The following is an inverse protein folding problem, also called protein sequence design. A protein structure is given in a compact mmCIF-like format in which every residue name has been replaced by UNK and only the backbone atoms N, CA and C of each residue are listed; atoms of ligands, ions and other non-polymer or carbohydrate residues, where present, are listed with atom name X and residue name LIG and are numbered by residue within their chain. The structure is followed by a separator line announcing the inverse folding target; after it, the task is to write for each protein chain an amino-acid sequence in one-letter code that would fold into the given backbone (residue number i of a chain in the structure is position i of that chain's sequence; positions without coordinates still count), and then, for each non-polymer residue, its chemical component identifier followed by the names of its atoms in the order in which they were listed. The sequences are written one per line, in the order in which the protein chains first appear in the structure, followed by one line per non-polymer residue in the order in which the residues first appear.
data_IF_735427967047
#
_entry.id   IF_735427967047
#
_cell.length_a   1.000
_cell.length_b   1.000
_cell.length_c   1.000
_cell.angle_alpha   90.00
_cell.angle_beta   90.00
_cell.angle_gamma   90.00
#
_symmetry.space_group_name_H-M   'P 1'
#
loop_
_entity.id
_entity.type
_entity.pdbx_description
1 polymer ?
#
# COMPACT_ATOMS: atom_id res chain seq x y z
N UNK A 1 24.62 -11.07 24.32
CA UNK A 1 25.26 -11.40 23.43
C UNK A 1 25.12 -10.86 22.06
N UNK A 2 26.09 -9.42 21.33
CA UNK A 2 25.48 -8.83 20.36
C UNK A 2 26.01 -9.13 19.73
N UNK A 3 25.12 -8.99 18.12
CA UNK A 3 24.93 -9.67 17.07
C UNK A 3 26.15 -8.45 15.86
N UNK A 4 27.16 -9.53 15.73
CA UNK A 4 28.65 -8.54 14.97
C UNK A 4 28.18 -8.44 13.50
N UNK A 5 26.82 -8.91 13.13
CA UNK A 5 26.53 -8.72 11.18
C UNK A 5 26.88 -7.27 11.13
N UNK A 6 26.39 -6.30 11.91
CA UNK A 6 26.36 -4.97 10.89
C UNK A 6 27.90 -4.25 10.85
N UNK A 7 28.86 -5.03 11.08
CA UNK A 7 30.12 -4.02 11.26
C UNK A 7 30.86 -3.91 10.14
N UNK A 8 30.71 -5.61 9.35
CA UNK A 8 31.19 -5.90 7.74
C UNK A 8 30.89 -5.48 6.57
N UNK A 9 30.03 -4.28 6.33
CA UNK A 9 29.09 -4.05 5.65
C UNK A 9 30.21 -2.49 5.39
N UNK A 10 31.11 -2.42 6.05
CA UNK A 10 31.91 -0.84 6.00
C UNK A 10 33.81 -1.32 5.66
N UNK A 11 33.82 -2.63 5.43
CA UNK A 11 35.24 -2.84 5.41
C UNK A 11 35.42 -3.05 3.65
N UNK A 12 34.59 -2.96 2.93
CA UNK A 12 34.72 -3.58 1.80
C UNK A 12 34.59 -2.75 0.48
N UNK A 13 34.25 -1.56 1.06
CA UNK A 13 34.27 0.22 0.21
C UNK A 13 35.45 0.71 -0.35
N UNK A 14 36.40 0.28 -0.25
CA UNK A 14 37.52 0.71 -0.56
C UNK A 14 38.60 0.75 -2.21
N UNK A 15 38.06 1.03 -2.72
CA UNK A 15 38.98 1.49 -4.01
C UNK A 15 38.06 1.04 -4.94
N UNK A 16 37.39 2.34 -5.78
CA UNK A 16 37.84 2.06 -7.66
C UNK A 16 37.41 3.75 -7.42
N UNK A 17 38.64 4.46 -8.04
CA UNK A 17 39.07 5.54 -8.23
C UNK A 17 38.66 5.70 -10.00
N UNK A 18 37.82 7.00 -10.62
CA UNK A 18 37.96 7.40 -11.40
C UNK A 18 37.88 6.30 -12.63
N UNK A 19 36.59 6.54 -13.55
CA UNK A 19 36.18 6.42 -14.83
C UNK A 19 35.21 6.50 -14.99
N UNK A 20 35.61 8.24 -15.69
CA UNK A 20 34.58 9.30 -16.63
C UNK A 20 34.53 8.93 -18.38
N UNK A 21 33.50 8.30 -18.48
CA UNK A 21 33.41 7.17 -19.57
C UNK A 21 32.09 6.43 -19.90
N UNK A 22 31.25 6.97 -20.46
CA UNK A 22 29.89 6.91 -21.61
C UNK A 22 29.87 5.21 -20.98
N UNK A 23 28.55 4.78 -19.96
CA UNK A 23 27.95 3.84 -19.85
C UNK A 23 26.97 3.84 -18.64
N UNK A 24 25.60 4.79 -19.01
CA UNK A 24 25.02 4.93 -18.16
C UNK A 24 23.56 4.01 -17.80
N UNK A 25 23.68 2.78 -18.17
CA UNK A 25 22.60 1.95 -18.63
C UNK A 25 22.59 1.17 -17.68
N UNK A 26 23.93 0.21 -17.08
CA UNK A 26 23.71 -0.90 -16.40
C UNK A 26 23.45 -0.81 -14.77
N UNK A 27 23.57 0.31 -13.76
CA UNK A 27 23.50 0.62 -12.60
C UNK A 27 21.58 0.23 -12.23
N UNK A 28 20.93 0.66 -13.45
CA UNK A 28 19.56 0.91 -13.04
C UNK A 28 18.95 -1.17 -13.34
N UNK A 29 19.77 -2.16 -13.62
CA UNK A 29 18.97 -3.67 -13.79
C UNK A 29 19.75 -4.01 -12.73
N UNK A 30 20.27 -3.68 -11.58
CA UNK A 30 20.44 -4.67 -10.91
C UNK A 30 19.88 -4.54 -9.39
N UNK A 31 18.66 -3.14 -9.17
CA UNK A 31 18.15 -2.61 -8.25
C UNK A 31 16.58 -3.73 -8.30
N UNK A 32 16.41 -4.22 -9.12
CA UNK A 32 14.92 -5.00 -10.23
C UNK A 32 15.51 -6.13 -9.52
N UNK A 33 16.36 -6.88 -9.54
CA UNK A 33 17.02 -8.16 -9.48
C UNK A 33 16.89 -8.76 -7.34
N UNK A 34 16.58 -7.82 -6.85
CA UNK A 34 16.43 -8.15 -5.56
C UNK A 34 15.53 -7.70 -4.77
N UNK A 35 14.29 -7.26 -5.39
CA UNK A 35 12.63 -7.29 -5.30
C UNK A 35 12.79 -8.92 -4.49
N UNK A 36 12.11 -9.05 -3.05
CA UNK A 36 11.65 -10.36 -2.69
C UNK A 36 10.53 -10.78 -3.36
N UNK A 37 10.82 -11.53 -4.62
CA UNK A 37 10.33 -12.18 -5.32
C UNK A 37 8.66 -12.93 -3.73
N UNK A 38 8.07 -12.12 -4.28
CA UNK A 38 6.52 -12.65 -3.65
C UNK A 38 6.41 -14.16 -3.63
N UNK A 39 6.82 -15.00 -3.32
CA UNK A 39 6.26 -16.82 -3.28
C UNK A 39 5.10 -16.71 -2.72
N UNK A 40 4.34 -17.44 -3.67
CA UNK A 40 2.97 -17.46 -3.75
C UNK A 40 2.30 -18.17 -2.37
N UNK A 41 2.61 -17.39 -1.35
CA UNK A 41 2.32 -17.23 0.16
C UNK A 41 0.70 -16.54 -0.04
N UNK A 42 -0.11 -17.54 -0.29
CA UNK A 42 -1.48 -17.19 0.37
C UNK A 42 -1.19 -16.78 1.68
N UNK A 43 -2.49 -16.04 2.22
CA UNK A 43 -2.10 -14.97 3.38
C UNK A 43 -2.45 -15.84 4.27
N UNK A 44 -1.79 -15.62 5.79
CA UNK A 44 -1.90 -16.48 6.87
C UNK A 44 -3.08 -16.57 7.89
N UNK A 45 -4.17 -16.91 6.92
CA UNK A 45 -4.92 -17.29 6.95
C UNK A 45 -6.81 -16.17 7.16
N UNK A 46 -7.10 -17.07 7.87
CA UNK A 46 -8.56 -15.99 7.80
C UNK A 46 -8.74 -15.62 9.42
N UNK A 47 -9.00 -14.69 9.95
CA UNK A 47 -9.62 -13.96 10.88
C UNK A 47 -10.89 -13.83 11.85
N UNK A 48 -11.44 -13.92 12.76
CA UNK A 48 -12.87 -13.53 12.98
C UNK A 48 -12.71 -11.84 14.11
N UNK A 49 -13.96 -11.31 13.60
CA UNK A 49 -14.27 -10.38 13.80
C UNK A 49 -15.82 -10.06 14.78
N UNK A 50 -15.47 -10.39 15.84
CA UNK A 50 -17.09 -10.74 15.99
C UNK A 50 -17.66 -11.61 15.39
N UNK A 51 -18.81 -11.69 14.60
CA UNK A 51 -19.32 -12.81 13.69
C UNK A 51 -18.64 -12.56 12.20
N UNK A 52 -17.83 -11.35 11.84
CA UNK A 52 -17.12 -11.54 10.36
C UNK A 52 -16.14 -12.33 10.53
N UNK A 53 -16.36 -12.83 9.60
CA UNK A 53 -14.70 -13.53 8.99
C UNK A 53 -13.80 -12.66 7.82
N UNK A 54 -12.89 -12.41 8.13
CA UNK A 54 -11.50 -11.44 7.05
C UNK A 54 -10.46 -12.42 7.03
N UNK A 55 -10.18 -11.79 6.10
CA UNK A 55 -8.79 -12.30 6.08
C UNK A 55 -7.40 -11.92 7.22
N UNK A 56 -6.69 -12.42 7.63
CA UNK A 56 -5.86 -12.23 8.55
C UNK A 56 -4.69 -10.64 7.84
N UNK A 57 -5.03 -10.86 6.78
CA UNK A 57 -4.33 -9.29 6.28
C UNK A 57 -4.99 -8.75 5.38
N UNK A 58 -5.57 -7.16 5.57
CA UNK A 58 -6.60 -6.33 5.63
C UNK A 58 -5.87 -5.21 4.49
N UNK A 59 -6.46 -4.18 3.33
CA UNK A 59 -6.03 -3.24 2.63
C UNK A 59 -6.63 -2.03 3.56
N UNK A 60 -5.56 -1.16 3.85
CA UNK A 60 -6.21 -0.01 4.32
C UNK A 60 -5.97 1.19 2.86
N UNK A 61 -6.61 1.72 2.59
CA UNK A 61 -7.12 2.67 1.74
C UNK A 61 -7.09 4.10 1.80
N UNK A 62 -6.29 4.67 2.61
CA UNK A 62 -6.08 5.96 3.23
C UNK A 62 -5.35 6.49 2.07
N UNK A 63 -4.30 6.29 1.28
CA UNK A 63 -3.32 6.38 -0.10
C UNK A 63 -4.13 6.45 -1.08
N UNK A 64 -5.44 6.03 -1.27
CA UNK A 64 -6.21 6.56 -1.93
C UNK A 64 -7.12 7.32 -2.56
N UNK A 65 -7.26 7.99 -1.24
CA UNK A 65 -8.03 9.34 -1.40
C UNK A 65 -6.88 10.55 -1.38
N UNK A 66 -5.69 10.32 -0.88
CA UNK A 66 -4.81 12.06 -0.19
C UNK A 66 -2.92 10.94 -0.22
N UNK A 67 -2.53 12.12 0.09
CA UNK A 67 -0.91 11.61 0.18
C UNK A 67 -0.51 12.12 1.53
N UNK A 68 -0.83 10.90 2.41
CA UNK A 68 -0.65 11.41 3.93
C UNK A 68 0.51 11.53 4.06
N UNK A 69 1.42 10.82 3.55
CA UNK A 69 2.62 10.42 3.79
C UNK A 69 4.15 10.74 2.99
N UNK A 70 3.49 11.90 2.26
CA UNK A 70 4.65 13.01 1.50
C UNK A 70 4.84 11.62 0.18
N UNK A 71 4.09 10.82 -0.07
CA UNK A 71 4.58 9.78 -1.26
C UNK A 71 3.69 10.24 -2.41
N UNK A 72 3.75 9.52 -3.62
CA UNK A 72 2.70 9.84 -5.11
C UNK A 72 1.82 8.83 -4.34
N UNK A 73 0.78 10.17 -4.72
CA UNK A 73 -0.48 9.18 -4.85
C UNK A 73 -0.88 8.22 -5.94
N UNK A 74 -1.17 6.88 -5.71
CA UNK A 74 -1.90 6.49 -6.86
C UNK A 74 -2.79 7.17 -7.97
N UNK A 75 -2.83 7.20 -9.05
CA UNK A 75 -4.12 7.02 -9.85
C UNK A 75 -5.02 6.74 -10.10
N UNK A 76 -6.37 7.15 -10.10
CA UNK A 76 -7.41 6.44 -9.58
C UNK A 76 -7.68 5.20 -10.11
N UNK A 77 -7.22 4.65 -11.33
CA UNK A 77 -6.89 3.24 -11.95
C UNK A 77 -6.02 2.78 -11.31
N UNK A 78 -4.75 3.13 -11.21
CA UNK A 78 -3.72 2.46 -10.16
C UNK A 78 -4.21 2.05 -9.06
N UNK A 79 -5.13 2.83 -8.15
CA UNK A 79 -6.02 2.46 -6.78
C UNK A 79 -6.81 1.35 -7.04
N UNK A 80 -7.84 1.24 -8.12
CA UNK A 80 -8.65 0.34 -8.66
C UNK A 80 -8.00 -0.71 -8.60
N UNK A 81 -6.72 -1.08 -9.30
CA UNK A 81 -5.86 -2.06 -9.46
C UNK A 81 -5.48 -2.45 -8.41
N UNK A 82 -4.95 -1.86 -7.35
CA UNK A 82 -4.37 -2.42 -6.10
C UNK A 82 -5.17 -3.06 -5.29
N UNK A 83 -6.24 -2.46 -5.09
CA UNK A 83 -7.85 -3.04 -4.68
C UNK A 83 -8.11 -4.79 -5.44
N UNK A 84 -8.15 -4.58 -7.15
CA UNK A 84 -7.99 -5.91 -7.30
C UNK A 84 -7.32 -6.91 -7.04
N UNK A 85 -6.28 -6.52 -7.23
CA UNK A 85 -4.54 -7.41 -6.56
C UNK A 85 -4.89 -8.24 -5.55
N UNK A 86 -5.24 -7.19 -4.24
CA UNK A 86 -4.86 -7.76 -3.01
C UNK A 86 -6.29 -8.45 -2.90
N UNK A 87 -7.12 -8.28 -3.11
CA UNK A 87 -8.28 -9.36 -3.63
C UNK A 87 -7.77 -10.58 -4.67
N UNK A 88 -7.13 -10.86 -5.47
CA UNK A 88 -6.80 -11.80 -6.31
C UNK A 88 -5.95 -12.75 -5.12
N UNK A 89 -4.64 -12.10 -4.49
CA UNK A 89 -4.21 -12.55 -3.20
C UNK A 89 -4.63 -12.69 -1.97
N UNK A 90 -6.05 -13.18 -2.10
CA UNK A 90 -6.86 -13.19 -1.01
C UNK A 90 -7.31 -12.35 -0.10
N UNK A 91 -7.37 -10.88 -0.04
CA UNK A 91 -7.34 -10.09 0.63
C UNK A 91 -8.77 -9.70 0.62
N UNK A 92 -9.45 -10.20 1.90
CA UNK A 92 -11.00 -9.84 2.12
C UNK A 92 -11.51 -8.91 2.97
N UNK A 93 -10.45 -8.08 3.48
CA UNK A 93 -10.77 -6.95 4.60
C UNK A 93 -10.15 -5.72 3.85
N UNK A 94 -11.06 -4.77 3.40
CA UNK A 94 -10.99 -3.12 3.19
C UNK A 94 -11.51 -2.43 4.42
N UNK A 95 -10.45 -1.02 4.58
CA UNK A 95 -10.29 -0.41 5.01
C UNK A 95 -10.67 1.02 4.62
N UNK A 96 -11.68 1.72 5.12
CA UNK A 96 -11.72 3.42 4.43
C UNK A 96 -12.11 4.35 5.50
N UNK A 97 -12.64 5.56 4.82
CA UNK A 97 -13.37 6.78 5.87
C UNK A 97 -13.12 7.66 4.93
N UNK A 98 -14.30 8.37 5.15
CA UNK A 98 -14.97 10.31 5.02
C UNK A 98 -14.21 11.22 4.39
N UNK A 99 -12.57 10.76 5.98
CA UNK A 99 -11.84 12.07 5.65
C UNK A 99 -10.48 10.93 4.55
N UNK A 100 -10.39 10.14 4.19
CA UNK A 100 -9.81 10.05 3.43
C UNK A 100 -9.86 10.64 2.15
N UNK A 101 -8.61 11.54 2.19
CA UNK A 101 -8.92 12.37 1.25
C UNK A 101 -10.33 12.68 0.11
N UNK A 102 -11.02 13.17 1.08
CA UNK A 102 -12.41 13.56 1.47
C UNK A 102 -13.35 13.17 0.19
N UNK A 103 -13.69 12.20 0.57
CA UNK A 103 -15.20 11.63 -0.66
C UNK A 103 -14.26 10.65 -1.61
N UNK A 104 -13.21 10.92 -1.92
CA UNK A 104 -12.35 10.48 -2.98
C UNK A 104 -11.72 8.55 -2.52
N UNK A 105 -11.43 8.26 -1.65
CA UNK A 105 -11.08 6.56 -1.14
C UNK A 105 -12.24 6.19 -1.24
N UNK A 106 -13.11 6.53 -0.60
CA UNK A 106 -14.63 5.55 -0.52
C UNK A 106 -15.28 5.49 -2.06
N UNK A 107 -15.09 6.75 -3.14
CA UNK A 107 -15.09 6.50 -4.36
C UNK A 107 -14.51 4.97 -5.20
N UNK A 108 -12.80 5.50 -5.29
CA UNK A 108 -12.09 4.39 -5.71
C UNK A 108 -12.28 3.22 -5.05
N UNK A 109 -12.71 2.87 -3.91
CA UNK A 109 -13.34 1.51 -3.50
C UNK A 109 -13.97 0.96 -3.85
N UNK A 110 -15.02 1.68 -4.03
CA UNK A 110 -16.33 1.61 -4.54
C UNK A 110 -16.17 0.71 -5.97
N UNK A 111 -15.48 1.67 -6.98
CA UNK A 111 -15.17 0.83 -8.10
C UNK A 111 -14.48 -0.08 -8.03
N UNK A 112 -13.05 0.03 -7.30
CA UNK A 112 -12.68 -1.32 -7.05
C UNK A 112 -13.22 -2.35 -6.37
N UNK A 113 -14.25 -2.34 -5.76
CA UNK A 113 -15.36 -3.52 -5.52
C UNK A 113 -16.10 -4.09 -6.07
N UNK A 114 -16.60 -3.27 -7.32
CA UNK A 114 -17.64 -3.92 -8.16
C UNK A 114 -17.63 -5.46 -8.63
N UNK A 115 -18.33 -5.71 -8.87
CA UNK A 115 -18.58 -7.55 -8.91
C UNK A 115 -17.73 -7.93 -7.72
N UNK A 116 -17.33 -7.82 -6.95
CA UNK A 116 -16.71 -8.60 -6.19
C UNK A 116 -17.16 -8.20 -4.28
N UNK A 117 -18.30 -7.32 -4.20
CA UNK A 117 -19.13 -6.90 -3.03
C UNK A 117 -18.76 -8.12 -1.83
N UNK A 118 -19.64 -9.11 -2.74
CA UNK A 118 -19.92 -10.61 -1.62
C UNK A 118 -19.26 -11.02 -1.04
N UNK A 119 -17.85 -10.93 -1.70
CA UNK A 119 -16.66 -11.38 -1.50
C UNK A 119 -15.98 -10.95 -0.03
N UNK A 120 -16.28 -9.72 0.26
CA UNK A 120 -15.24 -9.07 0.82
C UNK A 120 -15.90 -8.25 2.40
N UNK A 121 -15.29 -7.94 3.01
CA UNK A 121 -15.59 -7.37 4.58
C UNK A 121 -15.52 -5.95 4.40
N UNK A 122 -16.07 -4.63 4.21
CA UNK A 122 -15.87 -3.47 4.03
C UNK A 122 -16.04 -2.76 5.32
N UNK A 123 -15.02 -2.02 6.17
CA UNK A 123 -15.13 -1.18 7.14
C UNK A 123 -14.90 0.13 6.78
N UNK A 124 -16.04 1.18 6.96
CA UNK A 124 -15.57 2.81 6.52
C UNK A 124 -15.85 3.61 8.33
N UNK A 125 -15.41 4.61 8.19
CA UNK A 125 -15.46 5.21 9.28
C UNK A 125 -15.99 6.73 9.00
N UNK A 126 -16.70 7.39 10.59
CA UNK A 126 -17.27 8.65 10.15
C UNK A 126 -17.13 9.11 11.55
N UNK A 127 -17.14 10.87 11.38
CA UNK A 127 -17.24 11.78 13.13
C UNK A 127 -16.71 13.13 12.50
N UNK A 128 -16.01 13.07 11.08
CA UNK A 128 -15.38 14.40 11.25
C UNK A 128 -15.93 15.62 10.30
N UNK A 129 -15.69 16.94 11.37
CA UNK A 129 -17.00 17.81 10.20
C UNK A 129 -16.43 18.36 8.84
N UNK A 130 -16.58 17.40 8.18
CA UNK A 130 -15.71 17.33 6.83
C UNK A 130 -16.86 18.55 5.97
N UNK A 131 -16.76 19.62 5.71
CA UNK A 131 -17.13 20.46 4.55
C UNK A 131 -17.73 19.89 3.52
N UNK A 132 -19.35 19.19 2.97
CA UNK A 132 -19.55 18.23 1.76
C UNK A 132 -19.46 18.91 0.72
N UNK A 133 -19.13 20.03 0.26
CA UNK A 133 -18.92 20.56 -0.79
C UNK A 133 -17.44 20.94 -1.12
N UNK A 134 -16.84 21.44 -0.11
CA UNK A 134 -15.28 21.67 -0.15
C UNK A 134 -14.30 20.67 -0.14
N UNK A 135 -14.89 19.29 0.50
CA UNK A 135 -13.54 18.33 1.12
C UNK A 135 -12.51 18.79 2.25
N UNK A 136 -13.01 20.06 2.92
CA UNK A 136 -11.80 20.46 3.93
C UNK A 136 -12.13 19.91 5.42
N UNK A 137 -11.78 19.08 6.01
CA UNK A 137 -11.90 18.61 7.15
C UNK A 137 -11.62 20.40 8.21
N UNK A 138 -12.54 20.32 9.02
CA UNK A 138 -12.30 21.95 10.13
C UNK A 138 -12.25 20.97 11.16
N UNK A 139 -11.18 21.30 12.03
CA UNK A 139 -10.71 21.46 13.05
C UNK A 139 -11.41 22.01 14.02
N UNK A 140 -12.16 21.87 15.12
CA UNK A 140 -13.04 21.99 16.24
C UNK A 140 -11.51 22.84 16.97
#
# INVERSE_FOLDING_TARGET
MINQSKRNLLKTGGLTALALGLGGTAMAKQAVKNSPTFTNNKLPGQRKLGNLTVSSIGLGCQELGQNMYGVPQPSREQGVRIIRRAFDHGVTFFDTAEAYGPFESECVVGEGLKGIRDHVVLATKFGWDIDQQRGSAQAN
#
